data_IF_315076255520
#
_entry.id   IF_315076255520
#
_cell.length_a   1.000
_cell.length_b   1.000
_cell.length_c   1.000
_cell.angle_alpha   90.00
_cell.angle_beta   90.00
_cell.angle_gamma   90.00
#
_symmetry.space_group_name_H-M   'P 1'
#
loop_
_entity.id
_entity.type
_entity.pdbx_description
1 polymer ?
#
# COMPACT_ATOMS: atom_id res chain seq x y z
N UNK A 1 -17.72 -16.29 19.69
CA UNK A 1 -17.17 -15.74 20.39
C UNK A 1 -17.21 -14.92 19.54
N UNK A 2 -18.03 -13.08 19.58
CA UNK A 2 -17.57 -11.81 18.98
C UNK A 2 -15.98 -11.68 18.89
N UNK A 3 -15.68 -11.38 17.57
CA UNK A 3 -13.97 -11.16 17.75
C UNK A 3 -14.18 -9.23 18.21
N UNK A 4 -12.97 -8.77 19.11
CA UNK A 4 -13.11 -7.86 19.46
C UNK A 4 -12.40 -7.05 18.63
N UNK A 5 -12.44 -5.98 18.22
CA UNK A 5 -11.99 -4.82 17.43
C UNK A 5 -10.82 -4.30 17.92
N UNK A 6 -9.64 -4.61 17.41
CA UNK A 6 -8.20 -4.52 17.97
C UNK A 6 -7.95 -2.95 18.74
N UNK A 7 -7.22 -2.38 19.84
CA UNK A 7 -7.34 -1.49 20.97
C UNK A 7 -7.07 -0.45 20.14
N UNK A 8 -6.39 -0.08 18.63
CA UNK A 8 -5.96 0.16 17.82
C UNK A 8 -7.18 1.46 17.30
N UNK A 9 -8.23 0.85 16.47
CA UNK A 9 -9.35 1.25 16.00
C UNK A 9 -10.73 1.80 16.75
N UNK A 10 -11.43 1.89 16.23
CA UNK A 10 -12.80 2.63 17.01
C UNK A 10 -13.34 1.56 16.23
N UNK A 11 -14.91 0.94 17.27
CA UNK A 11 -15.55 -0.23 16.68
C UNK A 11 -16.38 0.53 15.78
N UNK A 12 -16.42 1.26 15.47
CA UNK A 12 -17.54 1.74 14.09
C UNK A 12 -16.90 1.30 12.90
N UNK A 13 -14.94 1.18 13.14
CA UNK A 13 -14.85 0.98 11.62
C UNK A 13 -14.67 -0.48 11.49
N UNK A 14 -15.17 -1.32 12.33
CA UNK A 14 -15.11 -2.65 11.44
C UNK A 14 -16.73 -2.42 10.95
N UNK A 15 -17.70 -2.11 11.44
CA UNK A 15 -18.93 -2.03 10.86
C UNK A 15 -18.76 -1.41 9.45
N UNK A 16 -17.96 -0.28 9.21
CA UNK A 16 -17.89 0.24 7.70
C UNK A 16 -17.20 -0.68 6.89
N UNK A 17 -16.35 -1.41 7.11
CA UNK A 17 -15.36 -2.42 6.50
C UNK A 17 -15.95 -3.90 6.24
N UNK A 18 -17.07 -3.88 7.35
CA UNK A 18 -17.94 -5.31 6.94
C UNK A 18 -18.79 -4.94 5.28
N UNK A 19 -19.80 -3.48 5.30
CA UNK A 19 -20.23 -2.97 4.42
C UNK A 19 -19.09 -3.39 3.11
N UNK A 20 -18.32 -2.45 3.52
CA UNK A 20 -17.33 -2.72 1.75
C UNK A 20 -17.15 -3.72 1.86
N UNK A 21 -16.63 -5.17 2.28
CA UNK A 21 -16.84 -6.56 1.87
C UNK A 21 -17.96 -7.05 1.36
N UNK A 22 -19.39 -6.97 1.73
CA UNK A 22 -20.35 -6.76 1.09
C UNK A 22 -20.96 -6.22 -0.21
N UNK A 23 -20.29 -4.96 -0.54
CA UNK A 23 -19.97 -3.82 -1.75
C UNK A 23 -19.18 -4.91 -2.44
N UNK A 24 -17.95 -5.26 -1.92
CA UNK A 24 -16.91 -6.71 -2.85
C UNK A 24 -17.32 -7.75 -3.85
N UNK A 25 -18.13 -8.60 -2.51
CA UNK A 25 -19.00 -9.54 -2.96
C UNK A 25 -20.07 -9.24 -4.20
N UNK A 26 -20.79 -7.81 -4.80
CA UNK A 26 -21.41 -7.51 -5.43
C UNK A 26 -20.71 -6.97 -7.13
N UNK A 27 -19.18 -6.22 -6.52
CA UNK A 27 -18.62 -5.85 -7.57
C UNK A 27 -16.70 -6.25 -7.48
N UNK A 28 -16.63 -6.95 -8.47
CA UNK A 28 -15.29 -7.84 -7.86
C UNK A 28 -14.34 -6.50 -8.27
N UNK A 29 -14.40 -5.50 -8.81
CA UNK A 29 -13.53 -4.32 -9.57
C UNK A 29 -13.59 -3.20 -7.98
N UNK A 30 -13.84 -3.41 -7.39
CA UNK A 30 -13.84 -2.63 -5.86
C UNK A 30 -12.94 -3.05 -5.51
N UNK A 31 -12.15 -2.28 -4.29
CA UNK A 31 -10.32 -2.25 -4.50
C UNK A 31 -10.56 -1.81 -2.59
N UNK A 32 -10.52 -2.74 -1.57
CA UNK A 32 -10.47 -2.26 -0.21
C UNK A 32 -8.95 -2.09 0.23
N UNK A 33 -8.25 -1.41 1.01
CA UNK A 33 -7.01 -0.44 1.17
C UNK A 33 -7.29 -0.40 2.62
N UNK A 34 -6.10 -0.43 3.50
CA UNK A 34 -5.54 0.18 4.14
C UNK A 34 -4.52 0.81 4.15
N UNK A 35 -4.31 1.68 4.32
CA UNK A 35 -2.79 2.82 4.12
C UNK A 35 -2.05 3.35 5.85
N UNK A 36 -0.92 3.41 5.90
CA UNK A 36 -0.24 4.15 7.32
C UNK A 36 0.18 5.37 6.71
N UNK A 37 -0.01 6.41 6.50
CA UNK A 37 0.35 7.63 6.39
C UNK A 37 1.77 8.19 6.93
N UNK A 38 2.33 8.78 6.33
CA UNK A 38 3.69 9.52 6.75
C UNK A 38 4.26 8.24 7.73
N UNK A 39 5.07 7.55 7.08
CA UNK A 39 5.99 6.15 7.54
C UNK A 39 7.60 6.89 7.16
N UNK A 40 8.34 6.90 7.95
CA UNK A 40 9.77 7.26 7.85
C UNK A 40 10.51 6.34 7.28
N UNK A 41 11.52 5.87 6.79
CA UNK A 41 12.43 5.31 6.17
C UNK A 41 12.64 4.07 7.19
N UNK A 42 12.92 4.24 8.32
CA UNK A 42 13.58 3.38 9.89
C UNK A 42 12.30 2.64 10.27
N UNK A 43 10.94 3.12 10.05
CA UNK A 43 9.59 2.43 10.13
C UNK A 43 9.65 1.62 8.84
N UNK A 44 9.75 2.38 7.56
CA UNK A 44 9.49 1.21 6.58
C UNK A 44 10.42 -0.07 6.65
N UNK A 45 12.30 0.26 6.27
CA UNK A 45 12.84 -0.83 6.42
C UNK A 45 12.28 -1.77 7.75
N UNK A 46 11.75 -1.73 8.51
CA UNK A 46 11.86 -2.30 9.95
C UNK A 46 10.45 -3.60 9.04
N UNK A 47 9.50 -2.28 9.03
CA UNK A 47 8.24 -3.72 8.27
C UNK A 47 8.48 -4.50 7.03
N UNK A 48 9.71 -3.97 6.44
CA UNK A 48 10.41 -4.90 5.39
C UNK A 48 10.95 -5.67 5.66
N UNK A 49 11.71 -5.47 6.48
CA UNK A 49 12.87 -6.78 7.41
C UNK A 49 11.88 -7.92 7.92
N UNK A 50 10.86 -7.65 8.65
CA UNK A 50 10.43 -8.28 9.41
C UNK A 50 9.07 -9.44 8.38
N UNK A 51 8.54 -8.47 7.46
CA UNK A 51 7.88 -9.53 6.86
C UNK A 51 8.95 -10.17 5.68
N UNK A 52 10.03 -9.52 5.12
CA UNK A 52 10.83 -10.82 4.55
C UNK A 52 11.24 -12.10 4.91
N UNK A 53 11.45 -11.72 6.47
CA UNK A 53 11.93 -13.20 7.00
C UNK A 53 10.79 -14.24 7.19
N UNK A 54 9.69 -13.80 7.00
CA UNK A 54 8.42 -14.99 7.13
C UNK A 54 8.65 -15.84 5.73
N UNK A 55 8.58 -16.89 5.69
CA UNK A 55 8.74 -18.26 4.24
C UNK A 55 7.93 -18.15 3.81
N UNK A 56 6.24 -18.27 5.00
CA UNK A 56 5.02 -18.34 4.27
C UNK A 56 4.18 -17.82 3.36
N UNK A 57 4.74 -16.72 2.74
CA UNK A 57 4.05 -16.21 1.82
C UNK A 57 3.72 -16.96 0.05
N UNK A 58 2.70 -16.73 -0.01
CA UNK A 58 2.06 -17.19 -1.59
C UNK A 58 3.47 -17.02 -2.71
N UNK A 59 4.04 -15.83 -2.70
CA UNK A 59 4.96 -15.07 -3.50
C UNK A 59 6.87 -14.85 -3.18
N UNK A 60 7.13 -15.97 -2.51
CA UNK A 60 8.01 -15.80 -1.68
C UNK A 60 9.37 -16.65 -2.69
N UNK A 61 10.50 -16.24 -3.17
CA UNK A 61 10.89 -15.01 -2.27
C UNK A 61 11.00 -13.61 -2.84
N UNK A 62 10.32 -12.44 -2.16
CA UNK A 62 9.67 -11.33 -2.54
C UNK A 62 10.68 -10.35 -3.29
N UNK A 63 10.53 -10.06 -4.92
CA UNK A 63 11.61 -8.87 -5.55
C UNK A 63 10.69 -7.76 -5.77
N UNK A 64 11.45 -6.70 -5.50
CA UNK A 64 10.64 -5.55 -5.71
C UNK A 64 10.44 -5.40 -7.30
N UNK A 65 8.65 -4.69 -7.42
CA UNK A 65 8.76 -4.44 -8.87
C UNK A 65 8.65 -2.71 -8.82
N UNK A 66 9.40 -2.45 -10.28
CA UNK A 66 9.60 -1.30 -10.81
C UNK A 66 8.76 -0.53 -11.28
N UNK A 67 8.07 0.16 -10.91
CA UNK A 67 7.21 1.06 -12.36
C UNK A 67 7.23 2.67 -12.00
N UNK A 68 7.08 2.77 -13.27
CA UNK A 68 6.68 4.61 -13.43
C UNK A 68 4.85 4.26 -13.84
N UNK A 69 4.20 5.63 -12.78
CA UNK A 69 2.96 5.48 -12.86
C UNK A 69 2.72 7.43 -13.16
N UNK A 70 2.05 7.27 -14.51
CA UNK A 70 1.74 9.08 -14.91
C UNK A 70 0.01 9.54 -14.47
N UNK A 71 -0.03 10.19 -14.13
CA UNK A 71 -1.17 10.66 -13.17
C UNK A 71 -1.70 11.59 -14.49
N UNK A 72 -2.35 11.45 -15.79
CA UNK A 72 -3.63 12.42 -16.50
C UNK A 72 -4.45 13.15 -15.56
N UNK A 73 -4.58 14.71 -16.37
CA UNK A 73 -5.45 15.56 -15.73
C UNK A 73 -6.88 15.36 -15.79
N UNK A 74 -7.48 14.12 -16.65
CA UNK A 74 -8.63 13.17 -16.51
C UNK A 74 -9.17 12.61 -15.23
N UNK A 75 -7.78 12.34 -14.36
CA UNK A 75 -7.62 11.33 -14.00
C UNK A 75 -7.26 9.90 -13.74
N UNK A 76 -7.30 9.68 -14.77
CA UNK A 76 -6.17 8.01 -15.59
C UNK A 76 -5.14 7.88 -15.01
N UNK A 77 -4.37 7.02 -14.53
CA UNK A 77 -3.40 6.46 -14.27
C UNK A 77 -2.68 5.66 -15.00
N UNK A 78 -2.15 5.75 -15.70
CA UNK A 78 -0.91 5.11 -16.79
C UNK A 78 -0.22 4.32 -15.49
N UNK A 79 0.28 3.05 -16.15
CA UNK A 79 1.44 2.35 -15.27
C UNK A 79 2.23 1.65 -16.63
N UNK A 80 3.52 2.24 -16.21
CA UNK A 80 4.69 1.64 -17.18
C UNK A 80 5.22 0.27 -16.16
N UNK A 81 5.33 -0.88 -16.70
CA UNK A 81 6.61 -1.38 -16.05
C UNK A 81 7.50 -2.03 -17.03
N UNK A 82 8.46 -2.58 -17.39
CA UNK A 82 9.32 -3.08 -18.27
C UNK A 82 8.58 -4.12 -19.22
N UNK A 83 8.81 -4.51 -19.74
CA UNK A 83 8.65 -5.33 -20.77
C UNK A 83 7.13 -5.73 -20.83
N UNK A 84 6.32 -4.56 -21.11
CA UNK A 84 4.48 -4.62 -19.93
C UNK A 84 4.13 -3.76 -21.06
N UNK A 85 3.16 -4.20 -21.70
CA UNK A 85 2.16 -3.11 -22.21
C UNK A 85 1.99 -2.19 -20.91
N UNK A 86 1.25 -1.07 -21.25
CA UNK A 86 0.73 0.30 -20.06
C UNK A 86 -0.25 -0.38 -19.97
N UNK A 87 -0.69 -0.13 -18.86
CA UNK A 87 -2.01 -0.25 -18.15
C UNK A 87 -2.82 1.18 -17.49
N UNK A 88 -3.93 1.52 -18.42
CA UNK A 88 -4.36 2.45 -17.60
C UNK A 88 -5.65 2.52 -16.80
N UNK A 89 -6.22 2.67 -15.76
CA UNK A 89 -7.22 2.77 -14.98
C UNK A 89 -7.15 4.03 -14.43
N UNK A 90 -8.62 4.26 -13.89
CA UNK A 90 -9.78 5.29 -13.07
C UNK A 90 -9.85 4.82 -11.87
N UNK A 91 -9.43 5.84 -10.92
CA UNK A 91 -9.57 5.15 -9.21
C UNK A 91 -10.84 5.88 -8.92
N UNK A 92 -12.12 5.53 -8.81
CA UNK A 92 -13.40 6.28 -8.40
C UNK A 92 -13.64 5.28 -7.11
N UNK A 93 -13.10 7.25 -6.39
CA UNK A 93 -12.92 6.78 -4.95
C UNK A 93 -14.38 7.17 -4.27
N UNK A 94 -15.70 7.28 -4.68
CA UNK A 94 -17.14 7.75 -4.34
C UNK A 94 -17.38 7.07 -2.93
N UNK A 95 -16.71 5.40 -2.65
CA UNK A 95 -17.53 4.74 -2.03
C UNK A 95 -17.18 4.50 -0.77
N UNK A 96 -16.38 5.19 -0.16
CA UNK A 96 -15.89 4.96 1.40
C UNK A 96 -14.84 5.59 2.09
N UNK A 97 -14.60 6.37 2.71
CA UNK A 97 -13.09 6.71 3.33
C UNK A 97 -13.43 6.63 4.90
N UNK A 98 -12.49 6.39 5.77
CA UNK A 98 -12.74 6.50 7.69
C UNK A 98 -10.79 6.49 7.73
N UNK A 99 -10.67 7.78 7.88
CA UNK A 99 -9.11 8.42 8.34
C UNK A 99 -9.41 8.58 10.07
N UNK A 100 -8.20 8.45 10.53
CA UNK A 100 -8.24 8.58 12.13
C UNK A 100 -6.96 8.42 12.71
N UNK A 101 -6.54 9.23 13.72
CA UNK A 101 -4.83 9.08 14.58
C UNK A 101 -5.24 8.00 15.39
N UNK A 102 -3.83 7.20 15.40
CA UNK A 102 -3.64 5.85 16.25
C UNK A 102 -3.74 6.45 17.38
N UNK A 103 -3.19 5.42 19.05
CA UNK A 103 -2.68 5.49 19.69
C UNK A 103 -1.26 5.58 19.98
N UNK A 104 -0.82 5.52 18.98
CA UNK A 104 0.74 5.37 18.67
C UNK A 104 1.17 6.54 17.97
N UNK A 105 0.45 7.45 17.42
CA UNK A 105 0.48 8.56 16.87
C UNK A 105 0.55 8.73 15.26
N UNK A 106 0.35 7.41 14.19
CA UNK A 106 0.37 7.71 13.45
C UNK A 106 -0.62 7.91 12.69
N UNK A 107 -1.01 8.50 11.47
CA UNK A 107 -2.33 8.41 10.63
C UNK A 107 -2.47 7.65 10.06
N UNK A 108 -3.99 6.94 10.15
CA UNK A 108 -4.19 5.42 9.37
C UNK A 108 -5.20 6.08 8.15
N UNK A 109 -5.48 5.24 7.39
CA UNK A 109 -6.46 5.39 6.36
C UNK A 109 -7.27 3.91 5.78
N UNK A 110 -8.54 4.01 5.94
CA UNK A 110 -9.04 2.82 5.57
C UNK A 110 -9.88 3.41 3.81
N UNK A 111 -9.98 2.43 3.29
CA UNK A 111 -10.87 3.07 1.98
C UNK A 111 -10.77 2.27 0.90
N UNK A 112 -12.05 2.62 0.20
CA UNK A 112 -12.91 1.58 -0.76
C UNK A 112 -12.85 2.06 -2.00
N UNK A 113 -12.61 1.61 -3.16
CA UNK A 113 -12.55 2.54 -4.19
C UNK A 113 -12.87 1.37 -5.49
N UNK A 114 -13.31 1.91 -6.42
CA UNK A 114 -13.44 1.36 -7.77
C UNK A 114 -12.18 1.69 -8.61
N UNK A 115 -11.74 0.56 -9.01
CA UNK A 115 -10.77 0.18 -10.39
C UNK A 115 -11.47 0.45 -11.68
N UNK A 116 -11.00 0.99 -12.31
CA UNK A 116 -11.69 0.83 -13.54
C UNK A 116 -10.99 1.07 -14.91
N UNK A 117 -11.34 0.07 -15.82
CA UNK A 117 -9.95 -0.33 -16.99
C UNK A 117 -10.46 1.01 -17.81
N UNK A 118 -9.21 1.64 -18.97
CA UNK A 118 -9.51 2.81 -19.39
C UNK A 118 -8.71 2.86 -20.57
N UNK A 119 -9.13 3.15 -21.53
CA UNK A 119 -8.11 3.22 -22.86
C UNK A 119 -6.94 3.88 -22.75
N UNK A 120 -5.70 4.60 -23.43
CA UNK A 120 -4.82 5.65 -23.37
C UNK A 120 -5.61 6.81 -23.41
N UNK A 121 -4.91 7.74 -22.34
CA UNK A 121 -5.46 9.00 -22.59
C UNK A 121 -4.58 10.04 -22.59
N UNK A 122 -4.94 11.23 -23.67
CA UNK A 122 -4.06 12.28 -24.02
C UNK A 122 -4.10 13.80 -23.62
N UNK A 123 -5.16 13.66 -22.41
CA UNK A 123 -4.57 14.44 -21.28
C UNK A 123 -3.69 14.97 -21.12
N UNK A 124 -3.37 16.39 -20.69
CA UNK A 124 -2.21 16.83 -19.93
C UNK A 124 -1.59 15.78 -18.74
N UNK A 125 -0.80 15.97 -18.48
CA UNK A 125 0.20 14.84 -17.19
C UNK A 125 0.51 15.99 -16.18
N UNK A 126 -0.03 15.01 -14.78
CA UNK A 126 -0.50 16.37 -14.13
C UNK A 126 0.96 15.68 -12.66
N UNK A 127 1.21 14.71 -12.84
CA UNK A 127 2.47 13.94 -11.80
C UNK A 127 3.08 12.67 -12.27
N UNK A 128 4.43 12.61 -12.18
CA UNK A 128 5.33 11.17 -11.86
C UNK A 128 5.78 10.52 -11.01
N UNK A 129 5.16 9.53 -10.80
CA UNK A 129 5.63 8.72 -9.61
C UNK A 129 6.84 7.43 -10.05
N UNK A 130 7.55 7.41 -9.38
CA UNK A 130 8.97 6.33 -9.62
C UNK A 130 8.62 5.22 -8.28
N UNK A 131 8.59 4.13 -8.71
CA UNK A 131 7.76 3.65 -7.62
C UNK A 131 8.80 2.13 -7.52
N UNK A 132 9.11 1.75 -6.51
CA UNK A 132 9.49 0.31 -6.30
C UNK A 132 9.24 -0.10 -4.69
N UNK A 133 8.17 -1.53 -5.26
CA UNK A 133 6.98 -2.12 -4.41
C UNK A 133 7.23 -3.57 -4.22
N UNK A 134 7.60 -3.52 -3.02
CA UNK A 134 7.62 -4.68 -2.58
C UNK A 134 6.10 -5.51 -2.15
N UNK A 135 5.74 -6.50 -2.45
CA UNK A 135 4.60 -7.24 -1.88
C UNK A 135 4.50 -8.76 -1.76
N UNK A 136 3.96 -8.70 -0.48
CA UNK A 136 3.94 -10.08 0.12
C UNK A 136 1.97 -10.76 0.21
N UNK A 137 2.38 -11.88 -0.10
CA UNK A 137 0.88 -11.62 0.01
C UNK A 137 0.47 -13.14 1.03
N UNK A 138 -0.27 -12.98 1.55
CA UNK A 138 -0.98 -13.66 2.57
C UNK A 138 -2.39 -14.84 2.47
N UNK A 139 -2.17 -16.30 2.24
CA UNK A 139 -2.89 -17.00 1.93
C UNK A 139 -4.02 -16.66 0.78
N UNK A 140 -3.50 -15.60 -0.48
CA UNK A 140 -4.07 -15.46 -1.42
C UNK A 140 -5.67 -14.57 -1.30
N UNK A 141 -5.32 -13.71 0.42
CA UNK A 141 -6.35 -12.66 1.03
C UNK A 141 -5.93 -11.59 0.98
N UNK A 142 -4.54 -11.00 1.27
CA UNK A 142 -4.48 -9.68 1.70
C UNK A 142 -2.76 -9.89 0.88
N UNK A 143 -2.58 -8.32 0.59
CA UNK A 143 -1.14 -8.24 0.34
C UNK A 143 -0.84 -7.23 1.01
N UNK A 144 0.32 -7.11 1.78
CA UNK A 144 1.21 -6.13 2.12
C UNK A 144 1.92 -5.24 0.78
N UNK A 145 1.59 -3.85 0.63
CA UNK A 145 2.62 -3.77 0.06
C UNK A 145 3.46 -2.59 0.36
N UNK A 146 4.90 -2.58 0.33
CA UNK A 146 5.74 -1.76 0.85
C UNK A 146 6.10 -1.04 -0.36
N UNK A 147 5.69 0.36 -0.42
CA UNK A 147 5.92 1.26 -1.67
C UNK A 147 7.62 2.33 -1.20
N UNK A 148 8.54 2.55 -1.73
CA UNK A 148 9.68 3.46 -1.83
C UNK A 148 8.97 4.28 -3.33
N UNK A 149 8.72 5.84 -2.87
CA UNK A 149 8.65 6.50 -4.41
C UNK A 149 9.03 7.77 -4.05
N UNK A 150 9.41 7.97 -5.74
CA UNK A 150 9.87 9.63 -5.64
C UNK A 150 8.75 9.76 -6.48
N UNK A 151 8.35 11.27 -6.27
CA UNK A 151 7.25 12.03 -7.52
C UNK A 151 7.52 13.78 -7.64
N UNK A 152 7.02 13.70 -8.82
CA UNK A 152 7.06 15.10 -9.34
C UNK A 152 6.37 15.70 -10.42
N UNK A 153 6.47 16.75 -10.97
CA UNK A 153 5.13 17.10 -12.14
C UNK A 153 5.54 17.13 -13.29
N UNK A 154 7.07 16.79 -13.32
CA UNK A 154 7.79 16.52 -14.60
C UNK A 154 8.48 14.75 -14.23
N UNK A 155 8.81 14.09 -15.13
CA UNK A 155 9.82 12.54 -14.91
C UNK A 155 11.09 13.31 -14.41
N UNK A 156 11.66 14.04 -14.65
CA UNK A 156 12.79 14.58 -14.12
C UNK A 156 12.75 14.92 -12.85
N UNK A 157 11.63 15.90 -12.59
CA UNK A 157 11.61 16.17 -11.30
C UNK A 157 11.31 14.76 -10.40
N UNK A 158 10.67 13.96 -10.58
CA UNK A 158 10.44 12.65 -10.18
C UNK A 158 11.55 12.20 -9.47
N UNK A 159 12.97 11.93 -10.48
CA UNK A 159 13.89 10.88 -10.28
C UNK A 159 14.73 12.15 -9.16
N UNK A 160 14.33 13.11 -9.53
CA UNK A 160 15.67 14.00 -8.28
C UNK A 160 14.86 14.30 -6.98
N UNK A 161 13.20 13.69 -6.62
CA UNK A 161 12.64 14.08 -5.43
C UNK A 161 13.25 13.19 -4.34
N UNK A 162 12.95 14.05 -3.15
CA UNK A 162 13.24 13.27 -1.77
C UNK A 162 11.97 11.94 -2.44
N UNK A 163 12.88 10.89 -1.49
CA UNK A 163 11.94 9.79 -1.87
C UNK A 163 10.87 9.72 -0.29
N UNK A 164 9.87 9.28 -0.83
CA UNK A 164 8.87 9.22 0.26
C UNK A 164 8.31 7.37 0.57
N UNK A 165 7.93 6.69 1.65
CA UNK A 165 7.47 5.55 2.24
C UNK A 165 6.34 5.25 2.20
N UNK A 166 5.35 3.75 1.25
CA UNK A 166 4.10 3.93 1.74
C UNK A 166 3.96 2.77 1.68
N UNK A 167 2.99 2.55 2.96
CA UNK A 167 2.88 1.06 3.23
C UNK A 167 1.09 0.86 3.43
N UNK A 168 1.01 -0.53 2.92
CA UNK A 168 -0.22 -0.59 2.55
C UNK A 168 -0.76 -1.92 2.65
N UNK A 169 -1.94 -2.26 2.80
CA UNK A 169 -2.56 -3.38 2.95
C UNK A 169 -3.79 -3.52 2.12
N UNK A 170 -3.87 -4.26 1.22
CA UNK A 170 -5.34 -4.62 0.08
C UNK A 170 -6.03 -5.84 0.64
N UNK A 171 -7.23 -5.94 0.49
CA UNK A 171 -7.74 -7.21 0.05
C UNK A 171 -7.49 -7.55 -1.47
N UNK A 172 -7.13 -9.04 -1.74
CA UNK A 172 -6.86 -9.71 -2.88
C UNK A 172 -7.23 -10.82 -3.38
N UNK A 173 -8.58 -11.13 -2.49
CA UNK A 173 -9.16 -12.43 -3.11
C UNK A 173 -10.01 -12.35 -3.91
N UNK A 174 -10.69 -13.32 -4.67
CA UNK A 174 -11.45 -13.69 -5.21
C UNK A 174 -13.26 -13.58 -4.74
N UNK A 175 -13.77 -13.25 -5.59
CA UNK A 175 -15.40 -12.78 -4.74
C UNK A 175 -16.08 -14.53 -3.82
N UNK A 176 -15.17 -15.50 -4.70
CA UNK A 176 -15.83 -16.95 -4.25
C UNK A 176 -15.03 -16.55 -2.62
N UNK A 177 -14.60 -15.84 -1.93
CA UNK A 177 -13.75 -16.10 -1.00
C UNK A 177 -14.86 -15.35 0.13
N UNK A 178 -15.81 -14.12 -0.64
CA UNK A 178 -16.55 -13.40 0.62
C UNK A 178 -17.73 -13.91 0.23
N UNK A 179 -18.71 -14.84 -0.50
CA UNK A 179 -19.83 -15.09 -0.45
C UNK A 179 -20.11 -16.53 0.62
N UNK A 180 -19.62 -16.45 1.30
CA UNK A 180 -19.96 -17.86 2.29
C UNK A 180 -20.51 -16.67 3.53
N UNK A 181 -21.62 -17.27 4.50
CA UNK A 181 -22.10 -16.94 5.28
C UNK A 181 -21.21 -16.79 6.83
N UNK A 182 -21.14 -15.21 6.77
CA UNK A 182 -20.21 -14.94 8.16
C UNK A 182 -18.76 -14.19 7.85
N UNK A 183 -18.50 -14.06 6.46
CA UNK A 183 -17.42 -14.36 5.60
C UNK A 183 -16.75 -12.87 5.63
N UNK A 184 -17.76 -11.71 5.51
CA UNK A 184 -17.42 -10.29 5.41
C UNK A 184 -17.01 -9.97 6.73
N UNK A 185 -17.58 -10.49 7.96
CA UNK A 185 -17.07 -10.00 8.96
C UNK A 185 -15.69 -10.44 9.27
N UNK A 186 -15.54 -12.28 8.84
CA UNK A 186 -14.11 -12.51 9.09
C UNK A 186 -13.24 -12.14 8.37
N UNK A 187 -13.66 -11.36 6.87
CA UNK A 187 -12.58 -10.53 6.63
C UNK A 187 -12.36 -9.42 7.00
N UNK A 188 -13.35 -8.34 7.46
CA UNK A 188 -13.19 -7.39 8.41
C UNK A 188 -12.13 -7.15 9.39
N UNK A 189 -12.61 -8.28 10.63
CA UNK A 189 -11.28 -8.72 11.55
C UNK A 189 -10.57 -9.00 10.68
N UNK A 190 -10.03 -10.13 10.04
CA UNK A 190 -8.64 -10.09 9.64
C UNK A 190 -7.79 -9.01 9.22
N UNK A 191 -9.00 -7.82 8.70
CA UNK A 191 -7.89 -7.04 8.00
C UNK A 191 -7.61 -5.68 8.86
N UNK A 192 -8.42 -5.75 9.86
CA UNK A 192 -8.16 -5.32 11.23
C UNK A 192 -7.13 -5.51 11.61
N UNK A 193 -6.85 -6.94 12.33
CA UNK A 193 -5.94 -7.62 12.82
C UNK A 193 -4.71 -7.63 11.95
N UNK A 194 -4.63 -7.73 10.75
CA UNK A 194 -3.44 -7.10 10.03
C UNK A 194 -2.61 -5.75 10.26
N UNK A 195 -3.90 -4.85 10.17
CA UNK A 195 -3.54 -3.20 9.82
C UNK A 195 -2.74 -3.61 11.52
N UNK A 196 -3.69 -3.72 12.88
CA UNK A 196 -2.74 -3.89 14.14
C UNK A 196 -1.46 -4.67 14.38
N UNK A 197 -1.08 -5.29 13.28
CA UNK A 197 -0.10 -6.22 13.95
C UNK A 197 0.75 -5.53 12.40
N UNK A 198 1.02 -4.38 11.76
CA UNK A 198 1.71 -3.45 11.02
C UNK A 198 1.80 -2.13 11.69
N UNK A 199 1.24 -2.02 13.01
CA UNK A 199 1.39 -0.47 13.21
C UNK A 199 2.13 -1.37 14.95
N UNK A 200 1.88 -2.45 15.04
CA UNK A 200 2.34 -3.09 16.29
C UNK A 200 4.29 -2.73 16.13
N UNK A 201 4.55 -3.17 14.59
CA UNK A 201 5.39 -3.27 14.50
C UNK A 201 6.32 -1.93 14.46
N UNK A 202 5.84 -0.84 13.89
CA UNK A 202 5.91 0.71 13.99
C UNK A 202 6.58 1.05 15.31
N UNK A 203 5.33 0.72 16.50
CA UNK A 203 5.74 0.99 17.93
C UNK A 203 6.41 0.68 18.73
N UNK A 204 7.13 -0.38 18.17
CA UNK A 204 8.75 -0.63 18.71
C UNK A 204 9.74 -0.05 18.09
N UNK A 205 9.53 0.88 17.31
CA UNK A 205 10.84 1.56 16.03
C UNK A 205 11.10 2.85 17.42
N UNK A 206 9.62 3.30 17.61
CA UNK A 206 9.94 4.89 18.32
C UNK A 206 10.67 4.99 20.00
N UNK A 207 10.94 3.61 20.16
CA UNK A 207 11.58 3.41 21.89
C UNK A 207 13.02 3.44 21.54
N UNK A 208 13.77 3.56 20.00
CA UNK A 208 14.88 3.58 19.88
C UNK A 208 15.56 4.90 19.49
N UNK A 209 14.71 5.95 19.31
CA UNK A 209 15.04 7.08 18.61
C UNK A 209 15.55 7.61 19.79
N UNK A 210 16.01 7.67 21.48
CA UNK A 210 16.86 8.76 22.04
C UNK A 210 18.13 8.18 22.49
N UNK A 211 18.93 7.54 21.05
CA UNK A 211 20.16 7.08 21.10
C UNK A 211 21.16 7.96 20.50
N UNK A 212 21.54 8.76 21.18
CA UNK A 212 22.40 10.02 19.64
C UNK A 212 23.41 9.22 18.93
N UNK A 213 23.22 9.95 17.70
CA UNK A 213 23.76 10.25 16.74
C UNK A 213 25.19 10.40 16.97
N UNK A 214 26.45 9.33 17.05
CA UNK A 214 27.95 9.49 16.81
C UNK A 214 27.77 9.16 15.10
N UNK A 215 28.06 10.23 14.86
CA UNK A 215 28.82 10.27 13.59
C UNK A 215 29.98 9.38 13.31
N UNK A 216 29.64 8.83 12.01
CA UNK A 216 30.71 7.65 11.26
C UNK A 216 30.55 6.36 11.43
N UNK A 217 29.43 5.86 10.28
CA UNK A 217 29.93 5.42 9.26
C UNK A 217 29.09 5.60 7.99
N UNK A 218 30.13 5.58 6.92
CA UNK A 218 29.71 5.90 5.44
C UNK A 218 29.40 4.62 5.01
N UNK A 219 27.82 4.20 4.81
CA UNK A 219 27.15 3.47 3.91
C UNK A 219 27.73 3.86 2.50
N UNK A 220 28.81 3.05 2.05
CA UNK A 220 28.67 3.19 0.46
C UNK A 220 27.72 2.45 -0.25
N UNK A 221 27.12 3.55 -1.06
CA UNK A 221 26.07 3.18 -2.10
C UNK A 221 26.37 3.21 -3.21
N UNK A 222 26.39 1.77 -3.56
CA UNK A 222 27.14 0.88 -5.11
C UNK A 222 26.60 2.31 -5.67
N UNK A 223 27.37 2.53 -7.08
CA UNK A 223 26.54 3.43 -8.09
C UNK A 223 25.90 2.81 -8.53
N UNK A 224 25.00 3.62 -8.78
CA UNK A 224 23.08 3.89 -9.45
C UNK A 224 23.73 3.64 -10.98
N UNK A 225 23.79 2.30 -11.75
CA UNK A 225 23.55 2.85 -13.13
C UNK A 225 22.18 3.20 -13.63
N UNK A 226 22.52 4.62 -14.85
CA UNK A 226 21.48 5.52 -14.85
C UNK A 226 20.45 4.26 -16.05
N UNK A 227 19.55 3.63 -15.72
CA UNK A 227 18.85 2.65 -16.63
C UNK A 227 18.06 3.90 -18.01
N UNK A 228 18.46 4.28 -18.84
CA UNK A 228 17.89 5.35 -20.03
C UNK A 228 16.74 3.74 -20.48
N UNK A 229 15.36 4.23 -19.69
CA UNK A 229 14.82 3.96 -21.22
C UNK A 229 14.50 4.54 -22.59
N UNK A 230 14.47 3.75 -23.24
CA UNK A 230 14.61 3.86 -24.56
C UNK A 230 13.85 4.47 -25.02
N UNK A 231 13.49 4.65 -26.27
CA UNK A 231 11.94 5.30 -27.33
C UNK A 231 10.92 4.57 -27.41
#
# INVERSE_FOLDING_TARGET
>A
MAASTPSHFHPAVRGEIVKWFEQYSLNERMEIEFRIQNVGEAGFERILSSLSEHRGWSNSPVKPMVSLDVMHASGVRETRIQNKPPEFLLKDKGFGELTMETDIGYKVRFSVAQEVPKSADSSPITMYRHKQRYTFVHKGLFKFELTRVKQGTSEQSAFQAPMSFEVELEFCGQASAVTREGQHEYLADSMLMKAADLLQRLSHAGRSADGSLTEGDEVVLAPSTPVELGP
#
